data_IF_419793762170
#
_entry.id   IF_419793762170
#
_cell.length_a   1.000
_cell.length_b   1.000
_cell.length_c   1.000
_cell.angle_alpha   90.00
_cell.angle_beta   90.00
_cell.angle_gamma   90.00
#
_symmetry.space_group_name_H-M   'P 1'
#
loop_
_entity.id
_entity.type
_entity.pdbx_description
1 polymer ?
#
# COMPACT_ATOMS: atom_id res chain seq x y z
N UNK A 1 1.99 -10.26 23.04
CA UNK A 1 1.96 -10.36 21.63
C UNK A 1 3.11 -11.15 21.34
N UNK A 2 3.17 -11.73 19.96
CA UNK A 2 3.93 -12.12 19.49
C UNK A 2 4.55 -11.61 18.25
N UNK A 3 6.10 -11.13 18.09
CA UNK A 3 6.96 -10.67 16.90
C UNK A 3 7.66 -11.30 16.46
N UNK A 4 7.39 -11.58 14.80
CA UNK A 4 8.77 -12.28 14.22
C UNK A 4 9.23 -11.18 12.79
N UNK A 5 10.10 -11.65 12.41
CA UNK A 5 10.83 -11.12 10.88
C UNK A 5 9.86 -11.81 10.01
N UNK A 6 9.09 -11.26 9.31
CA UNK A 6 8.19 -11.98 8.22
C UNK A 6 9.14 -11.64 6.75
N UNK A 7 10.35 -11.60 6.72
CA UNK A 7 11.35 -11.78 5.83
C UNK A 7 11.61 -13.27 5.83
N UNK A 8 11.29 -14.16 7.14
CA UNK A 8 11.84 -15.52 7.33
C UNK A 8 10.74 -16.48 6.79
N UNK A 9 9.80 -15.76 6.52
CA UNK A 9 8.37 -16.53 6.18
C UNK A 9 8.03 -16.05 4.57
N UNK A 10 8.47 -15.26 4.06
CA UNK A 10 8.45 -14.77 2.87
C UNK A 10 7.62 -15.70 1.74
N UNK A 11 6.70 -15.68 1.25
CA UNK A 11 6.28 -16.64 0.21
C UNK A 11 5.11 -17.13 0.82
N UNK A 12 5.25 -17.71 2.41
CA UNK A 12 4.03 -18.39 3.09
C UNK A 12 2.68 -17.23 3.56
N UNK A 13 2.57 -15.95 2.88
CA UNK A 13 1.85 -15.35 3.45
C UNK A 13 0.93 -14.92 2.25
N UNK A 14 0.28 -14.22 2.27
CA UNK A 14 -1.12 -13.79 1.05
C UNK A 14 -1.96 -13.10 1.77
N UNK A 15 -2.58 -12.43 1.06
CA UNK A 15 -3.54 -10.97 1.15
C UNK A 15 -4.29 -11.49 1.75
N UNK A 16 -5.16 -12.86 0.70
CA UNK A 16 -6.78 -13.37 1.83
C UNK A 16 -6.65 -13.96 2.86
N UNK A 17 -5.39 -14.51 3.23
CA UNK A 17 -5.36 -15.10 4.47
C UNK A 17 -4.55 -14.41 6.01
N UNK A 18 -3.65 -13.16 5.41
CA UNK A 18 -3.10 -12.83 6.76
C UNK A 18 -3.88 -11.22 6.11
N UNK A 19 -4.34 -11.18 5.23
CA UNK A 19 -4.28 -8.92 5.00
C UNK A 19 -3.19 -8.54 4.49
N UNK A 20 -1.95 -9.34 4.39
CA UNK A 20 -0.89 -8.78 3.56
C UNK A 20 -0.71 -10.06 3.07
N UNK A 21 0.85 -9.37 2.12
CA UNK A 21 1.42 -10.01 1.15
C UNK A 21 3.05 -9.71 1.08
N UNK A 22 4.22 -10.34 1.62
CA UNK A 22 5.45 -9.95 1.19
C UNK A 22 6.08 -10.16 -0.50
N UNK A 23 6.39 -9.33 -1.17
CA UNK A 23 6.57 -9.59 -2.66
C UNK A 23 7.91 -9.21 -2.78
N UNK A 24 8.95 -10.05 -3.60
CA UNK A 24 10.42 -9.54 -4.16
C UNK A 24 9.94 -9.27 -5.46
N UNK A 25 9.68 -8.11 -6.26
CA UNK A 25 9.67 -7.25 -7.27
C UNK A 25 10.50 -6.05 -7.40
N UNK A 26 11.05 -6.26 -9.03
CA UNK A 26 11.44 -4.99 -9.29
C UNK A 26 10.76 -4.28 -9.92
N UNK A 27 11.37 -2.66 -9.99
CA UNK A 27 10.82 -1.82 -10.59
C UNK A 27 12.00 -0.93 -11.56
N UNK A 28 11.32 -0.55 -12.30
CA UNK A 28 11.80 0.52 -13.52
C UNK A 28 12.23 2.37 -12.67
N UNK A 29 11.32 1.70 -11.92
CA UNK A 29 11.59 3.11 -10.90
C UNK A 29 13.20 3.95 -10.28
N UNK A 30 13.46 5.05 -11.06
CA UNK A 30 14.74 5.48 -10.66
C UNK A 30 14.68 6.29 -9.86
N UNK A 31 13.77 7.51 -9.75
CA UNK A 31 13.83 8.47 -8.54
C UNK A 31 12.39 8.67 -8.03
N UNK A 32 11.85 7.82 -6.51
CA UNK A 32 10.78 8.13 -6.27
C UNK A 32 10.31 9.34 -6.02
N UNK A 33 10.98 10.19 -6.46
CA UNK A 33 10.83 12.00 -6.20
C UNK A 33 10.37 12.95 -7.21
N UNK A 34 10.51 11.82 -8.29
CA UNK A 34 9.89 12.19 -9.36
C UNK A 34 8.50 11.93 -10.04
N UNK A 35 7.94 12.84 -9.42
CA UNK A 35 6.00 12.69 -9.96
C UNK A 35 5.77 12.19 -11.48
N UNK A 36 6.64 12.95 -12.34
CA UNK A 36 5.93 12.50 -14.11
C UNK A 36 6.61 10.90 -13.82
N UNK A 37 7.93 10.17 -13.34
CA UNK A 37 8.07 8.83 -13.21
C UNK A 37 7.28 8.26 -12.74
N UNK A 38 6.50 8.62 -11.87
CA UNK A 38 6.01 7.89 -10.25
C UNK A 38 4.75 7.62 -11.39
N UNK A 39 4.18 8.09 -12.08
CA UNK A 39 3.05 8.31 -12.80
C UNK A 39 3.03 7.30 -13.92
N UNK A 40 3.88 7.53 -15.15
CA UNK A 40 4.34 6.78 -16.21
C UNK A 40 4.95 5.66 -15.97
N UNK A 41 5.20 5.63 -14.85
CA UNK A 41 6.10 3.51 -15.04
C UNK A 41 5.58 3.19 -13.58
N UNK A 42 5.31 4.04 -12.24
CA UNK A 42 5.32 2.49 -10.88
C UNK A 42 3.64 2.68 -10.45
N UNK A 43 2.81 3.68 -11.06
CA UNK A 43 1.47 3.29 -11.45
C UNK A 43 1.04 2.63 -11.74
N UNK A 44 1.46 2.10 -13.18
CA UNK A 44 1.19 1.31 -14.26
C UNK A 44 1.95 -0.24 -13.72
N UNK A 45 2.78 -0.60 -13.19
CA UNK A 45 3.63 -1.54 -12.02
C UNK A 45 2.83 -1.95 -10.86
N UNK A 46 2.10 -0.87 -10.62
CA UNK A 46 1.17 -1.57 -9.32
C UNK A 46 0.16 -1.73 -9.87
N UNK A 47 -0.58 -1.72 -10.53
CA UNK A 47 -1.66 -1.68 -10.98
C UNK A 47 -2.15 -2.83 -11.93
N UNK A 48 -0.90 -3.66 -12.52
CA UNK A 48 -0.21 -4.48 -13.23
C UNK A 48 -0.03 -5.96 -11.71
N UNK A 49 0.22 -5.54 -10.98
CA UNK A 49 0.81 -6.51 -9.60
C UNK A 49 -0.34 -6.28 -9.12
N UNK A 50 -1.53 -5.26 -8.63
CA UNK A 50 -2.57 -5.70 -7.83
C UNK A 50 -3.29 -6.96 -9.02
N UNK A 51 -3.40 -6.16 -9.90
CA UNK A 51 -4.82 -7.18 -11.26
C UNK A 51 -4.10 -8.71 -11.26
N UNK A 52 -2.72 -8.97 -11.22
CA UNK A 52 -2.37 -10.07 -10.81
C UNK A 52 -2.72 -10.84 -9.87
N UNK A 53 -2.22 -10.47 -8.49
CA UNK A 53 -2.73 -11.05 -7.31
C UNK A 53 -4.01 -11.14 -6.93
N UNK A 54 -5.02 -10.26 -7.48
CA UNK A 54 -6.29 -10.04 -6.73
C UNK A 54 -7.36 -10.89 -7.96
N UNK A 55 -6.70 -10.19 -9.20
CA UNK A 55 -7.65 -10.58 -10.13
C UNK A 55 -8.73 -9.80 -10.44
N UNK A 56 -9.02 -8.13 -10.03
CA UNK A 56 -9.30 -7.36 -9.84
C UNK A 56 -9.94 -7.02 -11.26
N UNK A 57 -11.28 -6.47 -11.52
CA UNK A 57 -11.34 -6.13 -12.77
C UNK A 57 -10.83 -4.75 -13.00
N UNK A 58 -10.60 -4.39 -12.26
CA UNK A 58 -10.19 -2.30 -11.94
C UNK A 58 -9.53 -2.38 -11.14
N UNK A 59 -8.30 -1.28 -11.44
CA UNK A 59 -7.24 -0.89 -10.14
C UNK A 59 -7.02 0.56 -10.21
N UNK A 60 -7.02 1.84 -9.34
CA UNK A 60 -6.90 2.64 -9.01
C UNK A 60 -6.03 2.78 -8.68
N UNK A 61 -4.59 3.58 -9.31
CA UNK A 61 -3.71 4.41 -8.01
C UNK A 61 -4.62 5.94 -7.56
N UNK A 62 -4.63 6.08 -6.88
CA UNK A 62 -4.48 7.34 -6.09
C UNK A 62 -4.28 8.10 -5.06
N UNK A 63 -3.22 7.72 -4.29
CA UNK A 63 -2.56 8.29 -3.59
C UNK A 63 -0.76 7.84 -3.48
N UNK A 64 -0.01 9.03 -3.14
CA UNK A 64 1.38 8.33 -2.62
C UNK A 64 2.17 9.47 -1.34
N UNK A 65 2.38 8.75 -0.44
CA UNK A 65 2.71 8.80 0.26
C UNK A 65 4.57 8.72 0.87
N UNK A 66 5.13 9.58 0.46
CA UNK A 66 6.77 9.34 1.06
C UNK A 66 6.94 10.15 2.23
N UNK A 67 7.77 8.73 2.92
CA UNK A 67 8.54 9.16 3.98
C UNK A 67 9.85 8.58 4.17
N UNK A 68 10.11 9.53 5.15
CA UNK A 68 11.84 9.70 5.69
C UNK A 68 11.98 9.63 6.89
N UNK A 69 12.65 8.99 7.19
CA UNK A 69 13.39 9.02 9.04
C UNK A 69 14.78 9.90 9.06
N UNK A 70 15.16 10.18 8.39
CA UNK A 70 16.40 11.17 8.41
C UNK A 70 16.06 12.64 8.30
N UNK A 71 16.51 13.29 9.04
CA UNK A 71 16.41 14.96 8.99
C UNK A 71 16.72 15.64 8.13
N UNK A 72 17.77 15.58 7.27
CA UNK A 72 18.25 16.07 6.09
C UNK A 72 17.13 16.15 4.94
N UNK A 73 17.16 14.54 4.56
CA UNK A 73 15.69 13.76 3.39
C UNK A 73 14.65 14.48 3.64
N UNK A 74 14.28 14.76 4.92
CA UNK A 74 12.76 15.27 5.36
C UNK A 74 12.76 16.90 5.21
N UNK A 75 13.96 17.69 5.34
CA UNK A 75 13.38 19.19 5.12
C UNK A 75 14.00 19.44 3.87
N UNK A 76 14.85 18.71 3.15
CA UNK A 76 15.02 18.36 1.36
C UNK A 76 14.34 18.72 0.87
N UNK A 77 13.08 17.30 1.01
CA UNK A 77 12.11 17.12 0.15
C UNK A 77 10.71 17.52 0.67
N UNK A 78 10.78 17.84 1.59
CA UNK A 78 9.13 18.29 2.51
C UNK A 78 8.63 16.99 2.34
N UNK A 79 8.89 16.45 3.42
CA UNK A 79 8.36 14.70 3.77
C UNK A 79 8.27 14.22 5.23
N UNK A 80 7.25 13.54 5.45
CA UNK A 80 7.68 13.65 6.92
C UNK A 80 8.00 12.46 7.74
N UNK A 81 8.23 12.21 8.83
CA UNK A 81 8.65 11.01 9.37
C UNK A 81 7.38 9.52 9.47
N UNK A 82 8.20 8.50 9.35
CA UNK A 82 7.22 6.94 9.36
C UNK A 82 6.03 7.17 10.74
N UNK A 83 4.79 7.05 10.83
CA UNK A 83 3.98 6.81 12.01
C UNK A 83 4.39 5.72 12.61
N UNK A 84 4.76 5.63 14.21
CA UNK A 84 4.46 4.92 14.65
C UNK A 84 3.73 4.08 15.66
N UNK A 85 2.57 4.65 15.36
CA UNK A 85 0.83 3.93 16.12
C UNK A 85 0.40 2.81 15.15
N UNK A 86 0.15 1.73 15.66
CA UNK A 86 -0.44 0.77 15.00
C UNK A 86 -2.05 1.56 14.75
N UNK A 87 -2.82 1.67 13.25
CA UNK A 87 -3.65 2.05 12.69
C UNK A 87 -4.14 1.51 11.32
N UNK A 88 -5.57 1.28 11.49
CA UNK A 88 -6.43 1.57 10.11
C UNK A 88 -6.40 2.71 8.91
N UNK A 89 -6.10 2.80 7.83
CA UNK A 89 -6.25 4.02 7.23
C UNK A 89 -8.11 4.08 7.18
N UNK A 90 -8.47 3.42 7.07
CA UNK A 90 -9.86 3.65 6.33
C UNK A 90 -11.23 2.46 7.29
N UNK A 91 -12.48 3.46 7.29
CA UNK A 91 -12.97 2.72 8.13
C UNK A 91 -13.79 1.83 6.52
N UNK A 92 -15.35 1.27 6.85
CA UNK A 92 -16.12 0.97 5.87
C UNK A 92 -16.84 2.56 5.08
N UNK A 93 -17.40 3.29 6.22
CA UNK A 93 -17.71 4.54 5.77
C UNK A 93 -16.90 5.38 4.44
N UNK A 94 -15.09 5.78 5.05
CA UNK A 94 -14.54 6.32 4.65
C UNK A 94 -13.84 5.67 2.98
N UNK A 95 -14.15 4.47 3.42
CA UNK A 95 -13.61 3.40 1.83
C UNK A 95 -14.84 3.56 1.06
N UNK A 96 -16.02 3.26 1.09
CA UNK A 96 -17.16 3.84 0.39
C UNK A 96 -16.96 4.75 -0.29
N UNK A 97 -17.06 5.97 0.79
CA UNK A 97 -16.96 8.00 0.34
C UNK A 97 -15.23 7.57 -1.34
N UNK A 98 -14.31 7.00 -0.66
CA UNK A 98 -13.27 6.93 -1.22
C UNK A 98 -13.74 6.34 -2.68
N UNK A 99 -14.38 5.86 -3.19
CA UNK A 99 -14.84 4.99 -4.70
C UNK A 99 -15.71 6.15 -5.05
N UNK A 100 -16.38 6.75 -4.06
CA UNK A 100 -17.59 7.80 -4.74
C UNK A 100 -16.52 9.10 -5.50
N UNK A 101 -15.34 9.54 -4.02
CA UNK A 101 -14.38 10.21 -4.92
C UNK A 101 -13.98 10.39 -6.15
N UNK A 102 -13.25 8.50 -6.10
CA UNK A 102 -12.16 8.57 -7.37
C UNK A 102 -13.33 7.73 -8.56
N UNK A 103 -14.36 7.60 -8.22
CA UNK A 103 -15.30 7.16 -9.62
C UNK A 103 -16.32 8.55 -10.49
N UNK A 104 -16.70 8.41 -11.95
CA UNK A 104 -17.68 9.02 -12.03
C UNK A 104 -19.12 8.19 -11.86
N UNK A 105 -19.90 9.26 -11.30
CA UNK A 105 -21.07 8.92 -10.98
C UNK A 105 -21.93 7.46 -11.29
N UNK A 106 -21.89 7.49 -12.57
CA UNK A 106 -23.43 5.85 -12.94
C UNK A 106 -22.14 4.72 -12.53
N UNK A 107 -20.66 4.96 -12.52
CA UNK A 107 -19.58 3.32 -12.20
C UNK A 107 -19.78 3.36 -10.43
N UNK A 108 -19.95 4.67 -10.28
CA UNK A 108 -19.97 4.40 -8.23
C UNK A 108 -21.06 3.01 -7.72
N UNK A 109 -21.86 3.16 -7.86
CA UNK A 109 -22.96 2.49 -7.30
C UNK A 109 -22.70 1.06 -7.75
N UNK A 110 -22.32 0.86 -9.50
CA UNK A 110 -22.53 -0.47 -10.04
C UNK A 110 -20.91 -1.34 -9.26
N UNK A 111 -20.02 -0.47 -8.82
CA UNK A 111 -18.76 -1.33 -7.87
C UNK A 111 -18.66 -1.12 -6.56
N UNK A 112 -19.94 -0.37 -6.00
CA UNK A 112 -20.54 -0.73 -4.48
C UNK A 112 -21.15 -1.53 -4.06
N UNK A 113 -21.94 -1.86 -5.23
CA UNK A 113 -22.85 -3.52 -5.17
C UNK A 113 -21.56 -4.61 -4.65
N UNK A 114 -20.29 -4.65 -5.32
CA UNK A 114 -19.65 -5.07 -5.27
C UNK A 114 -18.39 -5.63 -4.47
N UNK A 115 -17.67 -6.58 -4.14
CA UNK A 115 -16.43 -6.54 -3.70
C UNK A 115 -15.41 -5.83 -3.77
N UNK A 116 -14.85 -4.86 -3.04
CA UNK A 116 -13.72 -4.15 -3.35
C UNK A 116 -12.70 -4.26 -2.23
N UNK A 117 -11.81 -3.47 -2.35
CA UNK A 117 -10.78 -3.23 -1.46
C UNK A 117 -9.50 -2.08 -1.89
N UNK A 118 -9.57 -1.48 -0.73
CA UNK A 118 -8.55 -0.85 -0.69
C UNK A 118 -6.87 -1.33 -0.21
N UNK A 119 -5.93 -1.24 -1.36
CA UNK A 119 -4.56 -2.48 -0.41
C UNK A 119 -3.61 -1.04 -0.70
N UNK A 120 -2.99 -1.05 0.29
CA UNK A 120 -1.56 -0.22 0.12
C UNK A 120 -0.10 -1.21 0.24
N UNK A 121 0.23 -0.68 -0.77
CA UNK A 121 1.89 -0.93 -1.32
C UNK A 121 3.03 -0.05 -0.60
N UNK A 122 3.53 -0.95 0.22
CA UNK A 122 4.93 -0.46 1.32
C UNK A 122 5.83 -0.63 0.46
N UNK A 123 6.66 0.09 -0.19
CA UNK A 123 8.36 -0.06 -0.59
C UNK A 123 9.33 0.77 0.14
N UNK A 124 10.47 0.19 0.19
CA UNK A 124 11.46 0.53 0.61
C UNK A 124 12.53 1.24 -0.37
N UNK A 125 12.53 2.85 -0.56
CA UNK A 125 13.15 3.21 -1.82
C UNK A 125 14.52 3.24 -1.46
N UNK A 126 15.22 2.80 -0.53
CA UNK A 126 16.60 2.51 0.28
C UNK A 126 16.18 1.54 1.37
N UNK A 127 17.02 0.17 0.89
CA UNK A 127 16.71 -0.61 1.53
C UNK A 127 17.99 -1.54 2.17
N UNK A 128 18.03 -2.64 3.42
CA UNK A 128 17.12 -2.73 3.68
C UNK A 128 16.39 -1.63 4.87
N UNK A 129 15.65 -1.53 5.30
CA UNK A 129 14.78 -0.55 6.06
C UNK A 129 15.37 -1.30 7.97
N UNK A 130 15.98 -0.52 8.28
CA UNK A 130 16.57 -1.12 9.71
C UNK A 130 15.96 -0.16 10.67
N UNK A 131 15.86 0.92 10.66
CA UNK A 131 15.80 2.07 11.96
C UNK A 131 13.83 2.32 12.26
N UNK A 132 12.68 2.12 11.18
CA UNK A 132 11.70 2.20 11.40
C UNK A 132 10.66 1.52 10.12
N UNK A 133 11.30 -0.28 10.55
CA UNK A 133 10.22 -1.00 9.95
C UNK A 133 8.62 -0.99 10.11
N UNK A 134 8.60 -1.61 8.90
CA UNK A 134 6.72 -1.62 8.99
C UNK A 134 6.49 -2.90 9.64
N UNK A 135 5.70 -2.90 10.76
CA UNK A 135 4.78 -3.92 11.49
C UNK A 135 3.60 -4.17 10.93
N UNK A 136 2.79 -5.51 10.88
CA UNK A 136 1.72 -5.55 10.11
C UNK A 136 1.21 -6.71 11.58
N UNK A 137 -0.24 -6.73 11.48
CA UNK A 137 -0.47 -7.91 11.88
C UNK A 137 -1.37 -8.92 11.11
N UNK A 138 -1.32 -10.12 11.52
CA UNK A 138 -2.10 -10.93 11.16
C UNK A 138 -3.68 -10.89 11.32
N UNK A 139 -4.27 -10.68 10.02
CA UNK A 139 -5.96 -10.63 10.39
C UNK A 139 -6.58 -11.41 10.90
N UNK A 140 -6.11 -12.95 10.86
CA UNK A 140 -6.85 -13.88 11.70
C UNK A 140 -6.52 -14.14 12.67
N UNK A 141 -5.76 -12.85 13.73
CA UNK A 141 -5.66 -13.21 14.96
C UNK A 141 -6.43 -11.69 15.75
N UNK A 142 -6.90 -10.85 14.72
CA UNK A 142 -7.85 -9.62 15.47
C UNK A 142 -9.75 -10.36 15.48
N UNK A 143 -9.82 -9.80 16.90
CA UNK A 143 -11.57 -9.86 17.16
C UNK A 143 -12.16 -9.52 16.70
N UNK A 144 -13.42 -9.59 15.35
CA UNK A 144 -14.77 -9.22 15.38
C UNK A 144 -15.24 -8.74 15.92
#
# INVERSE_FOLDING_TARGET
VNIADARQICGQLSIDRQGFELLRRQTGMQDFYCDDQLSAVYDRELEQLIKELTAAAKVIVFDHTRRANDQMTREQRGVREPVRTAHSDYTDRSASQRIRDLLPGDEVEQRLACRFAIVNIWRPMRGPVRTAPLALCDAQSIDT
#
